data_IF_169528349895
#
_entry.id   IF_169528349895
#
_cell.length_a   1.000
_cell.length_b   1.000
_cell.length_c   1.000
_cell.angle_alpha   90.00
_cell.angle_beta   90.00
_cell.angle_gamma   90.00
#
_symmetry.space_group_name_H-M   'P 1'
#
loop_
_entity.id
_entity.type
_entity.pdbx_description
1 polymer ?
#
# COMPACT_ATOMS: atom_id res chain seq x y z
N UNK A 1 8.88 -1.31 -25.08
CA UNK A 1 7.81 -0.45 -24.42
C UNK A 1 8.55 1.14 -24.69
N UNK A 2 7.43 1.91 -25.20
CA UNK A 2 8.02 3.64 -25.92
C UNK A 2 7.91 4.62 -24.75
N UNK A 3 9.01 5.07 -24.79
CA UNK A 3 8.85 6.13 -23.59
C UNK A 3 8.69 7.88 -24.07
N UNK A 4 7.83 8.21 -23.74
CA UNK A 4 7.44 9.49 -24.14
C UNK A 4 8.05 10.72 -22.92
N UNK A 5 8.55 11.56 -23.31
CA UNK A 5 9.28 12.86 -22.12
C UNK A 5 8.59 13.71 -22.01
N UNK A 6 8.35 14.95 -21.14
CA UNK A 6 8.27 15.98 -20.95
C UNK A 6 8.79 16.93 -19.78
N UNK A 7 8.78 18.07 -20.27
CA UNK A 7 9.25 18.90 -19.04
C UNK A 7 8.37 19.66 -18.71
N UNK A 8 8.52 19.74 -17.19
CA UNK A 8 7.66 21.06 -16.82
C UNK A 8 7.95 22.00 -15.55
N UNK A 9 9.34 22.11 -15.57
CA UNK A 9 10.32 22.63 -14.90
C UNK A 9 9.83 24.32 -15.09
N UNK A 10 9.77 24.57 -15.82
CA UNK A 10 9.57 26.25 -16.41
C UNK A 10 8.07 26.36 -16.28
N UNK A 11 7.33 25.65 -15.98
CA UNK A 11 5.54 25.87 -16.05
C UNK A 11 5.29 26.31 -14.20
N UNK A 12 4.61 27.28 -14.25
CA UNK A 12 4.17 27.64 -13.34
C UNK A 12 2.60 27.23 -12.33
N UNK A 13 2.44 26.60 -11.41
CA UNK A 13 0.97 26.21 -10.96
C UNK A 13 -0.50 26.64 -11.63
N UNK A 14 -1.26 25.79 -12.00
CA UNK A 14 -1.30 24.40 -12.41
C UNK A 14 -1.18 24.15 -13.40
N UNK A 15 0.24 25.31 -14.19
CA UNK A 15 0.47 24.47 -15.85
C UNK A 15 0.97 23.09 -15.76
N UNK A 16 1.90 22.57 -14.96
CA UNK A 16 2.35 21.48 -14.74
C UNK A 16 1.71 20.31 -14.51
N UNK A 17 0.75 20.11 -13.71
CA UNK A 17 -0.75 19.33 -13.32
C UNK A 17 -1.41 19.13 -14.67
N UNK A 18 -1.88 20.18 -15.11
CA UNK A 18 -2.85 20.02 -16.65
C UNK A 18 -2.04 19.18 -17.46
N UNK A 19 -0.62 19.73 -17.90
CA UNK A 19 0.18 19.25 -19.19
C UNK A 19 0.42 17.50 -18.72
N UNK A 20 0.88 17.40 -17.35
CA UNK A 20 0.95 15.97 -16.99
C UNK A 20 -0.53 15.06 -17.17
N UNK A 21 -1.67 15.79 -17.30
CA UNK A 21 -2.95 14.92 -17.10
C UNK A 21 -3.26 14.70 -18.61
N UNK A 22 -3.13 15.85 -18.94
CA UNK A 22 -3.38 15.57 -20.80
C UNK A 22 -2.19 14.28 -21.54
N UNK A 23 -1.36 14.37 -21.05
CA UNK A 23 -0.01 13.16 -21.53
C UNK A 23 -0.55 11.68 -20.79
N UNK A 24 -1.13 11.52 -19.63
CA UNK A 24 -1.25 10.25 -19.20
C UNK A 24 -2.63 9.42 -19.80
N UNK A 25 -3.72 10.89 -20.16
CA UNK A 25 -4.78 9.99 -21.07
C UNK A 25 -4.14 9.89 -22.36
N UNK A 26 -3.40 9.80 -22.46
CA UNK A 26 -3.17 9.80 -24.59
C UNK A 26 -2.25 8.30 -24.00
N UNK A 27 -1.64 7.78 -23.10
CA UNK A 27 -0.64 6.82 -22.75
C UNK A 27 -1.26 5.67 -23.36
N UNK A 28 -0.61 4.50 -23.94
CA UNK A 28 -0.89 3.42 -24.57
C UNK A 28 -0.74 2.39 -23.57
N UNK A 29 -0.98 1.12 -23.43
CA UNK A 29 -0.49 -0.27 -22.61
C UNK A 29 0.82 -0.56 -22.12
N UNK A 30 1.63 -0.34 -23.29
CA UNK A 30 2.97 -0.08 -23.60
C UNK A 30 4.09 1.10 -24.10
N UNK A 31 3.16 2.02 -22.98
CA UNK A 31 3.76 3.08 -23.19
C UNK A 31 4.16 3.69 -21.88
N UNK A 32 5.27 4.71 -21.56
CA UNK A 32 5.59 5.08 -19.95
C UNK A 32 5.92 6.59 -20.50
N UNK A 33 5.33 7.66 -19.83
CA UNK A 33 5.79 8.70 -19.40
C UNK A 33 6.83 9.35 -18.97
N UNK A 34 7.53 9.94 -18.88
CA UNK A 34 8.68 10.52 -18.05
C UNK A 34 8.72 11.78 -18.05
N UNK A 35 8.35 12.64 -16.60
CA UNK A 35 8.26 14.00 -16.22
C UNK A 35 9.22 14.44 -15.48
N UNK A 36 10.17 15.35 -15.86
CA UNK A 36 10.87 16.29 -15.08
C UNK A 36 10.35 17.38 -14.32
N UNK A 37 10.67 17.54 -13.32
CA UNK A 37 10.49 18.70 -12.52
C UNK A 37 10.58 19.01 -11.60
N UNK A 38 10.69 20.36 -10.91
CA UNK A 38 11.37 21.22 -10.14
C UNK A 38 10.92 20.64 -8.60
N UNK A 39 10.22 19.90 -7.92
CA UNK A 39 9.37 19.45 -6.79
C UNK A 39 8.99 17.97 -7.01
N UNK A 40 8.60 17.08 -5.96
CA UNK A 40 8.58 15.89 -5.74
C UNK A 40 6.93 15.13 -6.48
N UNK A 41 6.26 16.28 -7.01
CA UNK A 41 4.74 15.80 -7.08
C UNK A 41 4.43 15.74 -6.10
N UNK A 42 4.04 15.95 -4.96
CA UNK A 42 3.99 15.54 -3.73
C UNK A 42 2.10 15.05 -3.71
N UNK A 43 1.20 15.89 -4.32
CA UNK A 43 -0.07 16.18 -4.27
C UNK A 43 -0.76 15.31 -5.68
N UNK A 44 0.04 15.00 -6.83
CA UNK A 44 0.20 14.47 -8.11
C UNK A 44 0.09 12.91 -7.81
N UNK A 45 1.08 12.39 -7.18
CA UNK A 45 1.41 10.74 -6.83
C UNK A 45 0.36 10.49 -6.49
N UNK A 46 -0.59 10.56 -5.32
CA UNK A 46 -1.66 10.12 -4.50
C UNK A 46 -2.93 9.77 -5.74
N UNK A 47 -3.16 10.75 -6.23
CA UNK A 47 -3.81 10.62 -7.64
C UNK A 47 -3.58 9.65 -8.72
N UNK A 48 -2.51 9.50 -8.93
CA UNK A 48 -1.77 8.90 -9.99
C UNK A 48 -2.54 7.42 -9.65
N UNK A 49 -2.92 7.13 -8.53
CA UNK A 49 -3.04 5.33 -7.55
C UNK A 49 -3.96 5.55 -8.23
N UNK A 50 -4.90 6.18 -7.97
CA UNK A 50 -6.10 6.29 -7.18
C UNK A 50 -7.26 6.25 -9.22
N UNK A 51 -5.71 6.87 -10.04
CA UNK A 51 -6.65 6.99 -11.77
C UNK A 51 -6.02 5.93 -11.94
N UNK A 52 -5.00 4.43 -11.47
CA UNK A 52 -5.44 3.27 -12.05
C UNK A 52 -3.47 3.42 -12.98
N UNK A 53 -2.76 4.09 -12.62
CA UNK A 53 -1.50 4.23 -13.34
C UNK A 53 -0.56 4.31 -12.15
N UNK A 54 0.63 3.42 -12.37
CA UNK A 54 1.61 2.94 -11.74
C UNK A 54 2.97 4.00 -12.02
N UNK A 55 3.55 4.33 -10.94
CA UNK A 55 4.92 5.36 -11.06
C UNK A 55 5.68 5.13 -10.28
N UNK A 56 7.37 5.83 -10.88
CA UNK A 56 8.28 5.74 -10.18
C UNK A 56 8.61 7.06 -10.00
N UNK A 57 9.27 7.40 -8.58
CA UNK A 57 10.14 8.84 -8.39
C UNK A 57 11.63 8.84 -8.32
N UNK A 58 12.38 9.33 -8.86
CA UNK A 58 13.84 9.60 -8.47
C UNK A 58 13.98 10.92 -8.51
N UNK A 59 15.14 11.22 -7.93
CA UNK A 59 15.74 12.45 -7.42
C UNK A 59 16.84 12.54 -8.53
N UNK A 60 16.90 13.48 -8.66
CA UNK A 60 18.22 13.51 -9.87
C UNK A 60 18.97 14.87 -10.16
N UNK A 61 20.29 15.54 -10.26
CA UNK A 61 20.46 16.78 -9.88
C UNK A 61 19.78 17.60 -10.71
N UNK A 62 19.08 17.77 -11.71
CA UNK A 62 18.13 18.67 -12.42
C UNK A 62 16.98 18.90 -11.66
N UNK A 63 16.31 18.14 -10.49
CA UNK A 63 15.21 17.90 -10.05
C UNK A 63 14.69 16.28 -9.84
N UNK A 64 13.41 16.26 -9.96
CA UNK A 64 12.33 14.96 -9.69
C UNK A 64 11.87 14.70 -11.09
N UNK A 65 12.52 13.10 -11.28
CA UNK A 65 12.21 11.99 -12.35
C UNK A 65 10.99 11.40 -12.66
N UNK A 66 9.80 11.77 -12.62
CA UNK A 66 8.96 10.80 -12.41
C UNK A 66 8.57 10.14 -13.51
N UNK A 67 8.00 8.94 -13.56
CA UNK A 67 8.07 7.96 -14.46
C UNK A 67 6.79 7.40 -14.14
N UNK A 68 5.82 6.96 -15.37
CA UNK A 68 3.89 6.58 -15.19
C UNK A 68 3.71 5.68 -16.06
N UNK A 69 3.18 4.90 -15.77
CA UNK A 69 2.66 3.83 -17.11
C UNK A 69 1.70 3.20 -16.57
N UNK A 70 0.58 2.53 -17.39
CA UNK A 70 -0.48 2.35 -16.91
C UNK A 70 -0.44 0.80 -16.52
N UNK A 71 -0.59 0.57 -15.65
CA UNK A 71 -0.58 -1.07 -15.20
C UNK A 71 -2.20 -1.41 -15.95
N UNK A 72 -1.39 -2.27 -17.08
CA UNK A 72 -2.71 -2.94 -17.62
C UNK A 72 -3.35 -3.63 -17.09
N UNK A 73 -4.57 -3.75 -17.39
CA UNK A 73 -5.56 -3.96 -16.47
C UNK A 73 -5.35 -4.99 -15.08
N UNK A 74 -5.20 -4.29 -14.21
CA UNK A 74 -5.09 -4.38 -12.67
C UNK A 74 -5.71 -3.70 -12.08
N UNK A 75 -6.67 -4.83 -11.76
CA UNK A 75 -7.48 -4.82 -10.12
C UNK A 75 -5.96 -4.27 -9.35
N UNK A 76 -6.46 -3.10 -8.49
CA UNK A 76 -5.75 -1.96 -7.91
C UNK A 76 -4.66 -3.21 -7.04
N UNK A 77 -3.52 -2.84 -8.06
CA UNK A 77 -2.47 -3.51 -7.96
C UNK A 77 -1.69 -3.42 -6.25
N UNK A 78 -2.14 -4.87 -5.66
CA UNK A 78 -1.26 -5.18 -4.04
C UNK A 78 -1.98 -3.65 -3.30
N UNK A 79 -2.50 -3.37 -2.48
CA UNK A 79 -2.30 -3.20 -1.01
C UNK A 79 -0.95 -3.02 -0.81
N UNK A 80 -0.50 -2.29 -0.21
CA UNK A 80 1.12 -2.21 0.68
C UNK A 80 1.41 -3.57 1.47
N UNK A 81 2.43 -4.00 0.88
CA UNK A 81 2.85 -5.13 1.52
C UNK A 81 2.61 -5.06 2.67
N UNK A 82 1.16 -6.23 3.23
CA UNK A 82 0.73 -5.50 4.68
C UNK A 82 1.49 -6.27 5.20
N UNK A 83 2.56 -5.46 5.68
CA UNK A 83 3.70 -5.85 6.42
C UNK A 83 3.47 -6.14 7.63
N UNK A 84 3.00 -7.48 8.48
CA UNK A 84 2.70 -8.06 9.51
C UNK A 84 2.96 -7.39 10.49
N UNK A 85 2.99 -6.49 11.18
CA UNK A 85 3.23 -6.12 12.48
C UNK A 85 2.55 -5.70 14.09
N UNK A 86 2.85 -4.78 14.37
CA UNK A 86 1.75 -4.25 15.64
C UNK A 86 1.12 -3.21 15.42
N UNK A 87 0.95 -2.14 14.10
CA UNK A 87 -0.05 -1.54 13.85
C UNK A 87 -0.75 -2.36 12.78
N UNK A 88 -0.41 -3.31 12.43
CA UNK A 88 -1.68 -4.25 11.60
C UNK A 88 -3.08 -4.15 12.08
N UNK A 89 -4.28 -3.89 11.65
CA UNK A 89 -5.55 -4.02 12.35
C UNK A 89 -5.97 -5.42 11.94
N UNK A 90 -6.08 -6.02 13.00
CA UNK A 90 -6.68 -7.36 13.41
C UNK A 90 -8.00 -7.98 12.54
N UNK A 91 -8.56 -6.69 12.22
CA UNK A 91 -9.72 -7.15 11.26
C UNK A 91 -9.52 -7.18 9.84
N UNK A 92 -8.31 -6.22 9.63
CA UNK A 92 -7.72 -6.24 8.38
C UNK A 92 -7.14 -7.61 7.83
N UNK A 93 -6.31 -7.81 8.91
CA UNK A 93 -5.42 -9.19 8.57
C UNK A 93 -6.03 -10.36 8.44
N UNK A 94 -6.96 -10.65 9.02
CA UNK A 94 -8.44 -12.00 8.88
C UNK A 94 -9.33 -11.68 7.91
N UNK A 95 -9.73 -10.46 7.48
CA UNK A 95 -10.14 -10.46 6.55
C UNK A 95 -9.41 -11.16 4.89
N UNK A 96 -7.73 -10.57 5.18
CA UNK A 96 -6.98 -10.77 4.21
C UNK A 96 -6.54 -12.17 4.07
N UNK A 97 -6.25 -12.92 5.01
CA UNK A 97 -6.01 -14.21 5.75
C UNK A 97 -6.48 -14.78 6.51
N UNK A 98 -7.61 -15.55 6.23
CA UNK A 98 -8.93 -16.20 7.26
C UNK A 98 -8.01 -17.25 8.18
N UNK A 99 -7.23 -18.05 7.73
CA UNK A 99 -5.61 -18.95 8.40
C UNK A 99 -5.35 -18.30 9.68
N UNK A 100 -5.05 -16.52 9.30
CA UNK A 100 -5.01 -16.08 10.87
C UNK A 100 -5.36 -16.30 12.30
N UNK A 101 -6.88 -16.11 11.68
CA UNK A 101 -7.59 -16.63 12.79
C UNK A 101 -7.45 -17.43 13.77
N UNK A 102 -6.86 -18.61 13.46
CA UNK A 102 -7.00 -20.16 14.04
C UNK A 102 -5.15 -19.49 14.98
N UNK A 103 -4.23 -19.03 14.12
CA UNK A 103 -3.29 -18.80 14.90
C UNK A 103 -3.14 -17.22 16.14
N UNK A 104 -4.38 -16.60 15.70
CA UNK A 104 -4.70 -15.45 17.14
C UNK A 104 -5.18 -16.41 18.30
N UNK A 105 -6.17 -17.63 17.65
CA UNK A 105 -6.88 -17.84 19.31
C UNK A 105 -5.76 -18.81 19.47
N UNK A 106 -4.76 -19.37 18.75
CA UNK A 106 -3.50 -20.58 19.71
C UNK A 106 -2.85 -19.42 20.34
N UNK A 107 -2.53 -18.20 19.97
CA UNK A 107 -1.82 -17.25 20.84
C UNK A 107 -2.96 -16.59 22.13
N UNK A 108 -4.06 -17.18 22.36
CA UNK A 108 -4.83 -16.09 23.23
C UNK A 108 -5.73 -15.23 22.78
N UNK A 109 -5.73 -15.03 21.51
CA UNK A 109 -6.93 -14.26 21.06
C UNK A 109 -8.34 -14.81 21.39
N UNK A 110 -8.89 -15.71 22.31
CA UNK A 110 -9.95 -16.54 22.46
C UNK A 110 -11.43 -15.67 22.28
N UNK A 111 -11.94 -14.60 22.54
CA UNK A 111 -12.87 -14.21 22.12
C UNK A 111 -13.45 -14.40 20.79
N UNK A 112 -12.20 -14.27 19.95
CA UNK A 112 -12.09 -14.31 18.16
C UNK A 112 -13.32 -16.05 18.10
N UNK A 113 -13.11 -16.71 18.92
CA UNK A 113 -13.91 -18.23 18.87
C UNK A 113 -15.31 -17.12 18.24
N UNK A 114 -15.77 -16.70 19.44
CA UNK A 114 -17.18 -16.46 18.73
C UNK A 114 -17.42 -15.39 17.39
N UNK A 115 -18.64 -16.28 16.84
CA UNK A 115 -19.08 -15.34 15.53
C UNK A 115 -19.06 -14.54 15.37
N UNK A 116 -20.02 -13.33 16.56
CA UNK A 116 -20.56 -12.28 16.55
C UNK A 116 -19.27 -11.39 17.47
N UNK A 117 -18.24 -11.90 17.86
CA UNK A 117 -17.13 -10.97 18.53
C UNK A 117 -15.95 -10.75 17.44
N UNK A 118 -16.19 -11.72 16.54
CA UNK A 118 -14.92 -12.15 15.58
C UNK A 118 -15.29 -11.03 14.48
N UNK A 119 -16.45 -10.76 14.31
CA UNK A 119 -16.97 -9.29 13.78
C UNK A 119 -17.30 -7.93 13.84
N UNK A 120 -17.01 -7.83 15.42
CA UNK A 120 -16.89 -6.50 15.96
C UNK A 120 -15.25 -6.23 16.01
N UNK A 121 -15.13 -7.01 17.14
CA UNK A 121 -13.96 -6.78 18.04
C UNK A 121 -12.06 -6.28 17.24
N UNK A 122 -12.34 -7.10 16.24
CA UNK A 122 -10.93 -7.04 15.54
C UNK A 122 -10.42 -5.92 14.83
N UNK A 123 -11.69 -5.65 14.22
CA UNK A 123 -11.87 -3.88 13.52
C UNK A 123 -11.32 -2.45 14.55
N UNK A 124 -11.44 -3.31 15.71
CA UNK A 124 -11.18 -1.63 16.76
C UNK A 124 -9.83 -1.72 17.02
N UNK A 125 -8.98 -2.81 16.98
CA UNK A 125 -7.55 -2.66 17.74
C UNK A 125 -6.23 -3.22 16.59
N UNK A 126 -5.92 -3.15 16.60
CA UNK A 126 -4.09 -3.26 16.17
C UNK A 126 -3.60 -4.69 17.31
N UNK A 127 -2.57 -5.35 16.36
CA UNK A 127 -1.84 -6.12 16.99
C UNK A 127 -1.39 -5.94 18.42
N UNK A 128 -0.36 -4.42 17.98
CA UNK A 128 0.68 -4.07 19.65
C UNK A 128 -0.76 -3.66 20.68
N UNK A 129 -2.14 -2.94 19.82
CA UNK A 129 -2.85 -2.49 21.15
C UNK A 129 -3.75 -4.29 21.58
N UNK A 130 -3.55 -4.87 21.04
CA UNK A 130 -4.37 -6.36 21.59
C UNK A 130 -3.68 -7.20 22.51
N UNK A 131 -1.56 -7.06 21.77
CA UNK A 131 -1.03 -7.46 23.07
C UNK A 131 -0.72 -6.79 24.34
N UNK A 132 -0.96 -4.99 24.73
CA UNK A 132 -0.90 -4.60 25.48
C UNK A 132 -2.08 -5.03 26.22
N UNK A 133 -3.70 -5.16 25.61
CA UNK A 133 -4.97 -5.95 26.52
C UNK A 133 -4.97 -6.96 27.32
N UNK A 134 -4.15 -7.77 26.64
CA UNK A 134 -3.71 -9.37 26.46
C UNK A 134 -2.26 -9.20 27.76
N UNK A 135 -1.79 -8.26 28.12
CA UNK A 135 -0.26 -8.32 28.85
C UNK A 135 0.43 -9.67 28.20
N UNK A 136 0.66 -9.63 26.96
CA UNK A 136 1.83 -10.65 26.28
C UNK A 136 2.93 -10.41 26.15
N UNK A 137 3.67 -11.34 26.30
CA UNK A 137 5.54 -10.50 26.55
C UNK A 137 5.84 -10.59 25.03
N UNK A 138 7.00 -9.91 25.01
CA UNK A 138 7.89 -9.87 23.70
C UNK A 138 7.88 -10.83 22.80
N UNK A 139 8.56 -12.03 23.32
CA UNK A 139 9.39 -13.04 22.73
C UNK A 139 7.50 -13.49 22.30
N UNK A 140 6.80 -13.92 23.21
CA UNK A 140 5.63 -14.80 22.29
C UNK A 140 4.85 -13.71 21.69
N UNK A 141 4.81 -12.19 21.73
CA UNK A 141 4.26 -11.46 20.35
C UNK A 141 4.74 -11.27 19.18
N UNK A 142 6.50 -11.59 19.43
CA UNK A 142 7.58 -11.93 18.43
C UNK A 142 7.14 -12.94 17.98
N UNK A 143 7.12 -14.66 18.27
CA UNK A 143 6.49 -15.71 17.54
C UNK A 143 5.27 -15.91 17.14
N UNK A 144 4.06 -14.79 17.32
CA UNK A 144 3.04 -14.72 17.19
C UNK A 144 2.99 -14.09 15.67
N UNK A 145 3.45 -12.99 15.36
CA UNK A 145 4.24 -12.14 13.94
C UNK A 145 5.17 -12.99 13.26
N UNK A 146 6.08 -13.88 13.97
CA UNK A 146 6.95 -14.67 12.36
C UNK A 146 5.79 -16.05 11.91
N UNK A 147 4.54 -16.52 12.94
CA UNK A 147 4.01 -17.27 12.55
C UNK A 147 2.49 -16.71 11.62
N UNK A 148 2.00 -15.49 11.92
CA UNK A 148 1.50 -14.69 10.46
C UNK A 148 1.93 -14.50 9.53
N UNK A 149 3.41 -14.37 9.65
CA UNK A 149 4.19 -13.69 8.25
C UNK A 149 4.38 -14.53 7.69
N UNK A 150 4.51 -15.95 8.08
CA UNK A 150 4.58 -17.67 7.02
C UNK A 150 3.27 -17.40 5.92
N UNK A 151 2.36 -16.45 6.39
CA UNK A 151 1.00 -16.79 5.68
C UNK A 151 0.89 -15.62 4.14
N UNK A 152 2.21 -14.44 4.58
CA UNK A 152 2.14 -14.04 3.22
C UNK A 152 3.20 -14.58 2.03
N UNK A 153 4.21 -15.88 2.80
CA UNK A 153 4.65 -16.72 1.69
C UNK A 153 3.93 -17.94 1.19
N UNK A 154 2.90 -17.97 1.38
CA UNK A 154 1.93 -19.03 1.28
C UNK A 154 1.04 -18.29 0.07
N UNK A 155 0.65 -17.22 -0.39
CA UNK A 155 -0.24 -16.91 -1.25
C UNK A 155 0.14 -16.44 -2.24
#
# INVERSE_FOLDING_TARGET
MKVRRIDVRDLEPPQPMVRIAREIEKLGEDEVLEVLGLKPFKHLLPRLRELGFSYELTEVPEGYLLRIWRSGRETPRKAEELRIDENTNVGKLIERYPEALEILIRFGFTPLRSRVLRKLLPHTVTLGQAKRIRRMSDEKFRELLEELRKLQEKS
#
